data_IF_809247204107
#
_entry.id   IF_809247204107
#
_cell.length_a   1.000
_cell.length_b   1.000
_cell.length_c   1.000
_cell.angle_alpha   90.00
_cell.angle_beta   90.00
_cell.angle_gamma   90.00
#
_symmetry.space_group_name_H-M   'P 1'
#
loop_
_entity.id
_entity.type
_entity.pdbx_description
1 polymer ?
#
# COMPACT_ATOMS: atom_id res chain seq x y z
N UNK A 1 7.55 -2.97 -24.36
CA UNK A 1 7.79 -3.02 -22.76
C UNK A 1 8.25 -1.65 -22.42
N UNK A 2 8.19 -0.77 -21.59
CA UNK A 2 8.70 0.07 -21.29
C UNK A 2 9.58 -0.10 -19.99
N UNK A 3 10.59 -0.96 -19.88
CA UNK A 3 11.58 -0.83 -18.06
C UNK A 3 11.69 0.49 -17.91
N UNK A 4 10.89 0.76 -16.78
CA UNK A 4 10.69 1.78 -15.68
C UNK A 4 11.92 1.18 -15.04
N UNK A 5 13.36 1.73 -15.43
CA UNK A 5 14.16 1.27 -14.83
C UNK A 5 14.15 2.91 -13.77
N UNK A 6 14.23 2.29 -12.25
CA UNK A 6 14.48 3.15 -11.12
C UNK A 6 15.18 4.42 -11.51
N UNK A 7 16.07 4.59 -11.88
CA UNK A 7 16.91 5.70 -12.40
C UNK A 7 16.22 6.96 -13.09
N UNK A 8 15.31 7.18 -13.28
CA UNK A 8 14.99 8.42 -14.30
C UNK A 8 15.15 9.64 -14.23
N UNK A 9 15.63 10.05 -13.59
CA UNK A 9 16.71 11.52 -13.80
C UNK A 9 17.13 12.03 -12.77
N UNK A 10 18.74 12.14 -13.10
CA UNK A 10 20.01 12.65 -12.03
C UNK A 10 19.20 14.14 -11.92
N UNK A 11 19.34 14.31 -10.43
CA UNK A 11 19.36 15.90 -10.09
C UNK A 11 20.98 16.20 -10.04
N UNK A 12 21.01 17.53 -10.18
CA UNK A 12 22.38 17.93 -9.95
C UNK A 12 22.13 19.63 -9.64
N UNK A 13 23.02 20.16 -8.87
CA UNK A 13 23.00 21.77 -8.50
C UNK A 13 23.84 22.61 -9.44
N UNK A 14 24.04 21.90 -10.60
CA UNK A 14 24.73 22.76 -11.62
C UNK A 14 23.70 22.85 -12.93
N UNK A 15 22.06 22.40 -12.73
CA UNK A 15 20.90 22.60 -13.42
C UNK A 15 20.12 23.49 -12.71
N UNK A 16 19.29 23.99 -14.24
CA UNK A 16 18.56 24.87 -13.82
C UNK A 16 17.36 24.78 -12.80
N UNK A 17 16.96 24.53 -11.89
CA UNK A 17 15.77 24.35 -11.43
C UNK A 17 14.55 24.29 -12.13
N UNK A 18 14.11 25.58 -12.64
CA UNK A 18 13.14 25.77 -13.22
C UNK A 18 12.44 25.15 -14.52
N UNK A 19 13.67 24.82 -15.17
CA UNK A 19 13.92 24.18 -16.43
C UNK A 19 13.49 22.10 -16.30
N UNK A 20 14.35 22.11 -15.21
CA UNK A 20 13.98 20.25 -14.83
C UNK A 20 12.79 20.18 -14.27
N UNK A 21 12.19 21.43 -13.47
CA UNK A 21 11.08 21.32 -13.12
C UNK A 21 9.63 20.96 -14.06
N UNK A 22 10.18 21.63 -14.90
CA UNK A 22 9.38 22.27 -16.21
C UNK A 22 9.46 20.60 -17.12
N UNK A 23 10.33 20.01 -17.15
CA UNK A 23 10.76 19.19 -18.01
C UNK A 23 10.35 17.76 -17.08
N UNK A 24 10.11 17.54 -16.03
CA UNK A 24 9.58 16.53 -15.18
C UNK A 24 8.20 16.73 -14.92
N UNK A 25 7.64 18.14 -14.77
CA UNK A 25 6.01 18.38 -14.82
C UNK A 25 5.47 17.54 -16.45
N UNK A 26 6.05 18.08 -17.42
CA UNK A 26 5.70 17.60 -18.74
C UNK A 26 6.08 15.98 -18.97
N UNK A 27 7.01 15.26 -18.34
CA UNK A 27 6.90 14.26 -18.35
C UNK A 27 5.56 13.70 -17.56
N UNK A 28 5.52 13.80 -16.44
CA UNK A 28 4.32 13.13 -15.41
C UNK A 28 3.07 13.90 -15.43
N UNK A 29 2.63 14.62 -16.16
CA UNK A 29 1.81 14.85 -16.91
C UNK A 29 1.29 13.76 -17.62
N UNK A 30 2.45 13.29 -18.70
CA UNK A 30 1.90 12.25 -19.79
C UNK A 30 1.89 11.18 -19.31
N UNK A 31 2.86 10.89 -18.22
CA UNK A 31 2.79 9.16 -17.96
C UNK A 31 1.37 9.15 -17.13
N UNK A 32 0.90 9.99 -16.39
CA UNK A 32 0.30 10.02 -14.88
C UNK A 32 0.33 9.99 -13.88
N UNK A 33 -0.06 9.34 -12.67
CA UNK A 33 0.29 9.15 -11.21
C UNK A 33 1.11 7.96 -11.30
N UNK A 34 2.15 7.85 -11.24
CA UNK A 34 3.02 7.00 -10.34
C UNK A 34 2.48 5.50 -9.67
N UNK A 35 1.51 5.11 -9.73
CA UNK A 35 0.96 3.89 -8.88
C UNK A 35 1.57 2.87 -9.03
N UNK A 36 1.45 2.11 -7.79
CA UNK A 36 2.29 0.64 -7.59
C UNK A 36 1.89 -0.62 -8.82
N UNK A 37 2.80 -0.75 -9.45
CA UNK A 37 2.68 -2.04 -10.69
C UNK A 37 3.55 -3.13 -10.13
N UNK A 38 1.46 -4.11 -10.81
CA UNK A 38 2.07 -5.17 -10.43
C UNK A 38 3.49 -6.77 -10.78
N UNK A 39 3.57 -6.00 -11.88
CA UNK A 39 5.16 -6.64 -12.51
C UNK A 39 6.00 -6.05 -11.70
N UNK A 40 6.42 -4.96 -10.67
CA UNK A 40 7.43 -4.70 -10.29
C UNK A 40 7.43 -5.64 -8.95
N UNK A 41 6.59 -6.81 -8.30
CA UNK A 41 6.88 -7.67 -7.60
C UNK A 41 6.51 -9.24 -7.49
N UNK A 42 7.37 -10.02 -7.11
CA UNK A 42 7.10 -11.64 -6.97
C UNK A 42 5.74 -11.55 -6.09
N UNK A 43 5.03 -12.20 -6.24
CA UNK A 43 3.70 -12.58 -5.20
C UNK A 43 4.61 -14.00 -4.00
N UNK A 44 4.93 -14.63 -4.71
CA UNK A 44 5.57 -15.71 -3.86
C UNK A 44 6.40 -14.98 -2.77
N UNK A 45 7.68 -14.42 -3.32
CA UNK A 45 8.77 -13.92 -2.70
C UNK A 45 8.16 -13.10 -1.38
N UNK A 46 6.94 -12.19 -2.06
CA UNK A 46 6.26 -11.08 -0.79
C UNK A 46 5.68 -11.84 0.32
N UNK A 47 4.72 -13.36 -0.24
CA UNK A 47 4.32 -13.98 1.02
C UNK A 47 5.24 -14.86 1.78
N UNK A 48 6.42 -15.08 0.92
CA UNK A 48 7.44 -16.00 1.69
C UNK A 48 8.61 -15.30 2.79
N UNK A 49 8.53 -13.79 2.96
CA UNK A 49 9.13 -12.76 3.01
C UNK A 49 8.50 -12.62 4.41
N UNK A 50 6.74 -12.34 4.47
CA UNK A 50 6.15 -12.51 5.67
C UNK A 50 5.85 -13.83 7.01
N UNK A 51 5.70 -14.88 5.80
CA UNK A 51 5.91 -16.73 6.80
C UNK A 51 7.68 -16.54 7.68
N UNK A 52 8.35 -15.99 6.67
CA UNK A 52 9.85 -16.20 7.27
C UNK A 52 10.37 -15.05 8.50
N UNK A 53 9.20 -14.10 8.50
CA UNK A 53 9.26 -12.77 9.09
C UNK A 53 8.77 -13.48 10.87
N UNK A 54 10.11 -13.26 11.85
CA UNK A 54 10.62 -13.21 13.26
C UNK A 54 9.70 -12.63 13.69
N UNK A 55 8.24 -12.93 14.29
CA UNK A 55 7.30 -12.59 15.11
C UNK A 55 8.05 -12.04 16.48
N UNK A 56 8.51 -12.46 16.98
CA UNK A 56 9.74 -12.23 17.86
C UNK A 56 9.96 -10.45 17.97
N UNK A 57 10.15 -9.72 17.03
CA UNK A 57 10.67 -8.23 16.33
C UNK A 57 9.36 -7.73 16.22
N UNK A 58 8.25 -8.26 16.64
CA UNK A 58 6.91 -7.27 16.17
C UNK A 58 6.09 -6.63 17.50
N UNK A 59 6.37 -7.71 18.48
CA UNK A 59 5.69 -7.28 19.81
C UNK A 59 7.20 -7.71 20.92
N UNK A 60 7.69 -6.15 21.47
CA UNK A 60 8.57 -5.94 22.90
C UNK A 60 7.82 -6.50 24.24
N UNK A 61 7.55 -7.49 24.89
CA UNK A 61 7.33 -7.90 25.75
C UNK A 61 7.69 -6.70 26.94
N UNK A 62 8.94 -6.62 27.29
CA UNK A 62 9.47 -5.67 28.33
C UNK A 62 8.99 -4.04 27.99
N UNK A 63 8.77 -3.93 27.06
CA UNK A 63 8.08 -1.71 27.06
C UNK A 63 6.92 -1.99 26.17
N UNK A 64 6.05 -3.54 26.08
CA UNK A 64 4.76 -3.58 25.30
C UNK A 64 4.61 -2.72 24.05
N UNK A 65 5.24 -2.46 23.45
CA UNK A 65 5.08 -1.73 22.11
C UNK A 65 5.38 -3.28 21.07
N UNK A 66 4.20 -2.64 19.79
CA UNK A 66 4.26 -2.79 18.60
C UNK A 66 5.71 -2.57 17.89
N UNK A 67 6.05 -2.68 16.85
CA UNK A 67 7.03 -2.80 16.04
C UNK A 67 6.38 -2.97 14.41
N UNK A 68 6.14 -1.67 13.85
CA UNK A 68 5.01 -1.88 12.95
C UNK A 68 6.73 -2.07 11.63
N UNK A 69 6.33 -2.63 10.38
CA UNK A 69 7.19 -2.74 9.49
C UNK A 69 5.77 -2.86 8.04
N UNK A 70 7.05 -2.46 7.31
CA UNK A 70 6.30 -1.66 6.02
C UNK A 70 6.20 -3.01 4.50
N UNK A 71 7.04 -4.47 5.14
CA UNK A 71 6.97 -5.61 4.65
C UNK A 71 5.16 -6.36 3.75
N UNK A 72 5.22 -6.21 2.34
CA UNK A 72 3.71 -6.63 2.00
C UNK A 72 3.00 -5.48 1.44
N UNK A 73 2.99 -4.24 2.21
CA UNK A 73 2.65 -2.73 1.86
C UNK A 73 2.28 -2.67 0.85
N UNK A 74 3.51 -2.09 0.24
CA UNK A 74 4.00 -2.00 -1.08
C UNK A 74 3.47 -3.08 -2.50
N UNK A 75 3.31 -3.91 -1.84
CA UNK A 75 2.88 -5.04 -2.63
C UNK A 75 1.41 -4.74 -3.05
N UNK A 76 0.52 -4.56 -2.03
CA UNK A 76 -0.89 -4.82 -1.92
C UNK A 76 -1.33 -3.87 -2.41
N UNK A 77 -0.86 -2.29 -2.85
CA UNK A 77 -1.25 -1.10 -3.61
C UNK A 77 -1.76 -1.83 -4.58
N UNK A 78 -0.87 -2.82 -5.46
CA UNK A 78 -0.97 -3.00 -6.43
C UNK A 78 -2.43 -3.42 -7.13
N UNK A 79 -2.90 -3.89 -5.68
CA UNK A 79 -4.56 -4.77 -6.31
C UNK A 79 -5.46 -4.03 -5.82
N UNK A 80 -5.01 -2.43 -5.43
CA UNK A 80 -6.13 -1.23 -5.32
C UNK A 80 -5.37 0.10 -6.00
N UNK A 81 -5.63 0.09 -6.97
CA UNK A 81 -5.06 1.30 -7.75
C UNK A 81 -5.59 2.46 -7.13
N UNK A 82 -7.08 2.26 -7.21
CA UNK A 82 -8.00 3.54 -6.79
C UNK A 82 -7.92 4.24 -5.46
N UNK A 83 -6.76 3.73 -4.58
CA UNK A 83 -6.58 4.63 -3.27
C UNK A 83 -6.10 5.69 -2.81
N UNK A 84 -5.59 6.50 -4.21
CA UNK A 84 -5.68 7.89 -4.61
C UNK A 84 -6.88 8.63 -5.03
N UNK A 85 -7.92 8.25 -4.91
CA UNK A 85 -8.92 8.47 -5.34
C UNK A 85 -10.26 8.99 -4.10
N UNK A 86 -9.50 7.96 -3.09
CA UNK A 86 -10.28 8.31 -1.49
C UNK A 86 -9.79 9.73 -0.92
N UNK A 87 -10.65 10.40 -0.38
CA UNK A 87 -10.55 11.38 0.69
C UNK A 87 -10.55 10.78 2.37
N UNK A 88 -9.55 11.24 3.16
CA UNK A 88 -8.79 10.74 3.86
C UNK A 88 -9.24 11.87 5.04
N UNK A 89 -9.81 11.94 6.64
CA UNK A 89 -10.14 12.75 6.87
C UNK A 89 -10.61 14.13 6.57
N UNK A 90 -10.19 15.21 7.28
CA UNK A 90 -10.78 16.69 6.35
C UNK A 90 -10.14 16.90 5.29
N UNK A 91 -9.54 15.75 4.31
CA UNK A 91 -8.52 16.38 3.37
C UNK A 91 -9.90 16.83 2.44
N UNK A 92 -9.58 18.03 1.73
CA UNK A 92 -11.05 18.79 0.74
C UNK A 92 -10.97 17.86 -0.63
N UNK A 93 -9.63 17.91 -0.78
CA UNK A 93 -9.47 16.77 -2.34
C UNK A 93 -8.92 15.38 -2.03
N UNK A 94 -8.40 14.99 -3.30
CA UNK A 94 -8.18 13.20 -3.39
C UNK A 94 -6.53 13.60 -3.45
N UNK A 95 -5.86 12.62 -3.54
CA UNK A 95 -4.37 12.96 -3.91
C UNK A 95 -4.43 12.80 -5.44
N UNK A 96 -5.63 12.01 -6.59
CA UNK A 96 -5.21 12.40 -7.43
C UNK A 96 -6.11 13.78 -8.19
N UNK A 97 -6.88 14.28 -7.63
CA UNK A 97 -7.77 15.68 -7.52
C UNK A 97 -6.30 16.45 -7.27
N UNK A 98 -5.51 16.28 -6.59
CA UNK A 98 -4.73 17.05 -6.45
C UNK A 98 -2.99 17.01 -6.94
N UNK A 99 -3.05 15.41 -7.75
CA UNK A 99 -1.94 15.46 -8.26
C UNK A 99 -2.63 16.22 -10.03
N UNK A 100 -3.62 16.27 -10.03
CA UNK A 100 -4.53 16.54 -11.37
C UNK A 100 -4.32 18.63 -11.78
N UNK A 101 -4.03 18.94 -10.62
CA UNK A 101 -3.66 20.53 -10.23
C UNK A 101 -2.52 20.91 -10.74
N UNK A 102 -2.08 21.68 -11.72
CA UNK A 102 -0.53 22.12 -12.29
C UNK A 102 0.36 22.70 -11.28
N UNK A 103 -0.67 23.25 -10.44
CA UNK A 103 0.85 24.50 -9.76
C UNK A 103 1.18 23.64 -8.54
N UNK A 104 0.44 22.63 -7.87
CA UNK A 104 0.35 21.30 -6.51
C UNK A 104 1.44 21.01 -7.53
N UNK A 105 1.34 19.69 -8.54
CA UNK A 105 2.11 19.20 -9.51
C UNK A 105 3.57 19.42 -9.49
N UNK A 106 3.62 20.78 -9.64
CA UNK A 106 5.15 21.74 -10.18
C UNK A 106 5.67 21.65 -9.04
N UNK A 107 5.11 22.00 -8.05
CA UNK A 107 5.47 22.71 -6.51
C UNK A 107 5.66 21.26 -5.64
N UNK A 108 5.16 19.76 -5.98
CA UNK A 108 5.85 18.43 -5.33
C UNK A 108 7.10 17.99 -6.17
N UNK A 109 6.82 18.25 -7.10
CA UNK A 109 8.33 18.13 -8.13
C UNK A 109 9.52 18.82 -7.21
N UNK A 110 9.09 20.33 -7.64
CA UNK A 110 10.10 21.16 -6.80
C UNK A 110 10.92 21.00 -5.89
N UNK A 111 9.84 20.36 -4.81
CA UNK A 111 9.78 19.89 -3.76
C UNK A 111 11.01 18.94 -3.51
N UNK A 112 10.64 17.38 -4.55
CA UNK A 112 11.13 16.31 -4.54
C UNK A 112 12.52 16.45 -5.21
N UNK A 113 12.77 17.08 -6.12
CA UNK A 113 13.99 17.49 -6.72
C UNK A 113 14.85 18.35 -5.37
N UNK A 114 14.48 19.41 -4.95
CA UNK A 114 15.08 19.91 -3.68
C UNK A 114 15.71 18.67 -2.74
N UNK A 115 14.61 18.04 -2.15
CA UNK A 115 14.78 17.03 -1.35
C UNK A 115 15.74 16.11 -1.39
N UNK A 116 15.95 15.72 -2.88
CA UNK A 116 17.00 14.37 -3.56
C UNK A 116 18.29 15.33 -3.87
N UNK A 117 18.23 16.39 -4.21
CA UNK A 117 19.71 17.61 -3.96
C UNK A 117 20.34 17.27 -2.29
N UNK A 118 19.42 17.49 -1.68
CA UNK A 118 20.21 17.49 0.25
C UNK A 118 19.92 16.19 0.70
N UNK A 119 19.35 15.48 0.39
CA UNK A 119 19.45 14.27 1.04
C UNK A 119 19.69 12.88 0.04
N UNK A 120 19.18 13.23 -0.72
CA UNK A 120 19.39 11.81 -1.58
C UNK A 120 21.15 11.65 -2.28
N UNK A 121 20.89 10.78 -3.50
CA UNK A 121 21.99 10.17 -3.79
C UNK A 121 21.89 10.36 -5.29
N UNK A 122 21.08 11.84 -5.52
CA UNK A 122 21.12 12.51 -6.73
C UNK A 122 20.59 11.56 -7.87
N UNK A 123 19.33 10.57 -7.51
CA UNK A 123 18.28 10.04 -8.29
C UNK A 123 16.95 10.93 -7.88
N UNK A 124 15.62 11.37 -9.06
CA UNK A 124 14.75 11.63 -8.85
C UNK A 124 14.15 10.21 -8.99
N UNK A 125 13.19 9.64 -8.21
CA UNK A 125 13.28 8.33 -8.31
C UNK A 125 11.46 8.17 -8.09
N UNK A 126 10.71 6.88 -8.91
CA UNK A 126 9.33 7.03 -8.71
C UNK A 126 9.04 6.82 -7.24
N UNK A 127 9.45 6.00 -6.43
CA UNK A 127 9.15 5.85 -5.30
C UNK A 127 9.33 7.05 -4.34
N UNK A 128 10.47 8.00 -4.12
CA UNK A 128 10.23 9.15 -3.59
C UNK A 128 9.30 10.07 -4.16
N UNK A 129 8.67 10.51 -5.45
CA UNK A 129 7.64 11.24 -5.82
C UNK A 129 6.62 10.45 -5.13
N UNK A 130 6.33 8.98 -5.26
CA UNK A 130 5.05 8.26 -4.53
C UNK A 130 5.11 9.18 -3.33
N UNK A 131 5.99 9.02 -2.60
CA UNK A 131 6.67 9.30 -0.80
C UNK A 131 5.96 10.90 -0.84
N UNK A 132 6.63 11.39 -1.30
CA UNK A 132 6.66 13.00 -1.03
C UNK A 132 5.22 13.28 -1.59
N UNK A 133 4.41 12.93 -2.62
CA UNK A 133 3.25 13.26 -3.21
C UNK A 133 1.75 12.74 -1.64
N UNK A 134 2.06 11.88 -0.50
CA UNK A 134 1.14 11.46 0.59
C UNK A 134 1.72 12.75 1.47
N UNK A 135 2.84 13.50 1.15
CA UNK A 135 3.14 14.23 2.21
C UNK A 135 3.07 15.79 1.87
N UNK A 136 3.13 16.34 0.60
CA UNK A 136 2.84 17.59 -0.04
C UNK A 136 2.03 17.54 -0.39
N UNK A 137 0.98 16.61 -1.52
CA UNK A 137 0.14 17.36 -1.87
C UNK A 137 -1.28 16.50 -0.79
N UNK A 138 -1.37 15.99 -0.14
CA UNK A 138 -2.50 15.78 0.98
C UNK A 138 -1.82 15.76 2.74
N UNK A 139 -2.59 16.28 3.52
CA UNK A 139 -2.42 16.50 4.69
C UNK A 139 -2.41 15.12 5.36
N UNK A 140 -3.43 13.98 5.00
CA UNK A 140 -3.65 12.93 5.26
C UNK A 140 -3.54 12.07 3.68
N UNK A 141 -3.66 10.51 3.86
CA UNK A 141 -3.60 9.37 2.85
C UNK A 141 -4.25 8.51 3.73
N UNK A 142 -5.11 7.53 2.96
CA UNK A 142 -5.25 6.57 3.12
C UNK A 142 -3.88 5.65 3.64
N UNK A 143 -4.33 4.63 4.38
CA UNK A 143 -3.02 3.48 5.17
C UNK A 143 -3.64 2.39 5.00
N UNK A 144 -2.66 1.14 4.75
CA UNK A 144 -2.41 -0.63 4.87
C UNK A 144 -2.76 -0.78 6.31
N UNK A 145 -3.57 -1.52 6.72
CA UNK A 145 -2.67 -2.46 7.94
C UNK A 145 -1.61 -2.98 7.90
N UNK A 146 -0.82 -3.16 8.86
CA UNK A 146 0.52 -3.68 8.64
C UNK A 146 0.58 -5.20 8.38
N UNK A 147 0.42 -6.01 7.87
CA UNK A 147 0.26 -7.84 7.41
C UNK A 147 0.97 -8.43 8.61
N UNK A 148 2.68 -7.97 9.00
CA UNK A 148 3.02 -8.82 10.02
C UNK A 148 2.72 -8.30 11.05
N UNK A 149 1.67 -7.28 11.18
CA UNK A 149 1.22 -6.90 12.68
C UNK A 149 -0.07 -7.91 12.89
N UNK A 150 -0.96 -8.27 11.74
CA UNK A 150 -1.75 -9.12 11.52
C UNK A 150 -1.58 -10.73 11.58
N UNK A 151 -0.64 -11.16 10.66
CA UNK A 151 0.23 -11.91 11.18
C UNK A 151 0.49 -12.68 12.70
N UNK A 152 1.56 -12.08 13.16
CA UNK A 152 1.42 -11.97 15.09
C UNK A 152 0.11 -12.23 15.74
N UNK A 153 -0.83 -11.05 15.38
CA UNK A 153 -2.29 -11.28 16.22
C UNK A 153 -2.60 -12.74 15.96
N UNK A 154 -2.95 -12.82 14.23
CA UNK A 154 -3.11 -14.47 13.87
C UNK A 154 -2.94 -15.64 14.82
N UNK A 155 -1.32 -15.76 14.48
CA UNK A 155 -0.84 -16.57 15.34
C UNK A 155 -0.52 -16.79 17.05
N UNK A 156 -0.70 -15.47 17.41
CA UNK A 156 -0.86 -15.58 19.16
C UNK A 156 -2.50 -15.92 19.51
N UNK A 157 -3.53 -14.95 18.73
CA UNK A 157 -5.16 -15.17 19.34
C UNK A 157 -6.03 -15.82 18.79
N UNK A 158 -5.19 -16.70 17.31
CA UNK A 158 -6.38 -17.33 16.45
C UNK A 158 -6.61 -18.47 16.40
N UNK A 159 -5.69 -19.08 17.57
CA UNK A 159 -5.77 -20.59 17.65
C UNK A 159 -5.37 -21.71 17.10
N UNK A 160 -4.92 -21.21 15.42
CA UNK A 160 -5.25 -22.13 14.27
C UNK A 160 -6.78 -21.97 13.84
N UNK A 161 -7.13 -21.22 14.25
CA UNK A 161 -8.79 -21.22 13.84
C UNK A 161 -9.42 -20.44 12.61
N UNK A 162 -10.57 -20.02 12.91
CA UNK A 162 -11.09 -18.68 11.71
C UNK A 162 -10.82 -17.39 12.26
N UNK A 163 -11.05 -16.47 11.24
CA UNK A 163 -10.71 -15.33 11.77
C UNK A 163 -11.36 -14.15 10.63
N UNK A 164 -13.01 -13.79 11.54
CA UNK A 164 -13.23 -13.07 11.24
C UNK A 164 -12.64 -11.41 11.30
N UNK A 165 -13.01 -10.72 9.92
CA UNK A 165 -12.43 -9.42 9.55
C UNK A 165 -13.74 -8.46 8.92
N UNK A 166 -14.31 -7.45 9.79
CA UNK A 166 -15.66 -6.96 9.60
C UNK A 166 -15.38 -5.80 8.57
N UNK A 167 -13.80 -5.53 8.39
CA UNK A 167 -13.80 -4.29 8.00
C UNK A 167 -12.04 -4.45 6.38
N UNK A 168 -12.35 -5.73 5.46
CA UNK A 168 -10.81 -5.92 4.87
C UNK A 168 -10.27 -5.09 4.74
N UNK A 169 -10.71 -3.76 4.24
CA UNK A 169 -9.99 -2.92 3.67
C UNK A 169 -8.91 -2.85 2.58
N UNK A 170 -7.84 -2.34 2.44
CA UNK A 170 -6.65 -2.78 1.87
C UNK A 170 -5.99 -3.88 1.37
N UNK A 171 -6.75 -5.07 1.94
CA UNK A 171 -6.00 -6.31 2.32
C UNK A 171 -4.67 -6.86 2.91
N UNK A 172 -4.27 -5.98 3.85
CA UNK A 172 -3.59 -5.87 4.69
C UNK A 172 -3.75 -7.17 5.89
N UNK A 173 -4.64 -7.61 6.32
CA UNK A 173 -5.21 -8.23 7.49
C UNK A 173 -5.47 -9.98 6.56
N UNK A 174 -5.85 -9.56 5.41
CA UNK A 174 -6.03 -10.85 4.38
C UNK A 174 -4.61 -11.65 4.19
N UNK A 175 -3.55 -10.54 3.82
CA UNK A 175 -2.40 -10.89 3.40
C UNK A 175 -1.60 -11.66 4.66
N UNK A 176 -1.88 -11.15 5.68
CA UNK A 176 -1.31 -11.64 7.16
C UNK A 176 -1.76 -12.71 7.49
N UNK A 177 -3.19 -12.99 7.28
CA UNK A 177 -4.17 -14.06 7.09
C UNK A 177 -3.16 -15.46 6.41
N UNK A 178 -2.72 -15.18 5.07
CA UNK A 178 -2.36 -16.05 4.29
C UNK A 178 -0.86 -16.35 4.63
N UNK A 179 -0.25 -15.42 5.48
CA UNK A 179 1.28 -15.91 6.03
C UNK A 179 1.08 -16.57 7.69
N UNK A 180 0.03 -16.94 8.19
CA UNK A 180 -0.02 -16.96 9.46
C UNK A 180 -0.39 -18.56 10.03
N UNK A 181 -0.86 -19.40 11.00
CA UNK A 181 -1.26 -20.50 11.22
C UNK A 181 -2.75 -20.72 10.93
N UNK A 182 -3.38 -19.50 11.00
CA UNK A 182 -5.10 -19.87 11.02
C UNK A 182 -5.62 -19.97 9.83
N UNK A 183 -6.76 -21.11 9.35
CA UNK A 183 -7.14 -21.78 8.84
C UNK A 183 -8.24 -21.08 7.51
N UNK A 184 -9.14 -20.24 8.04
CA UNK A 184 -9.94 -19.49 7.41
C UNK A 184 -10.45 -18.26 7.60
N UNK A 185 -10.29 -17.57 6.65
CA UNK A 185 -10.81 -16.27 6.86
C UNK A 185 -12.02 -15.96 6.10
N UNK A 186 -12.72 -15.03 6.76
CA UNK A 186 -14.00 -14.27 6.46
C UNK A 186 -14.20 -12.76 6.30
N UNK A 187 -14.24 -12.26 5.43
CA UNK A 187 -13.66 -10.90 5.34
C UNK A 187 -15.34 -10.10 4.96
N UNK A 188 -15.52 -8.95 5.49
CA UNK A 188 -16.46 -7.50 4.76
C UNK A 188 -15.99 -6.58 4.29
N UNK A 189 -16.40 -5.82 3.40
CA UNK A 189 -16.01 -5.00 2.61
C UNK A 189 -17.17 -4.25 1.90
N UNK A 190 -17.80 -2.84 2.35
CA UNK A 190 -18.90 -2.60 1.40
C UNK A 190 -18.64 -1.57 0.15
N UNK A 191 -16.96 -1.63 -0.08
CA UNK A 191 -16.64 -1.21 -1.21
C UNK A 191 -16.17 -2.06 -2.41
N UNK A 192 -17.18 -1.91 -3.30
CA UNK A 192 -16.96 -3.07 -4.53
C UNK A 192 -15.86 -2.82 -5.07
N UNK A 193 -15.20 -0.99 -5.00
CA UNK A 193 -13.94 -1.69 -5.54
C UNK A 193 -12.45 -1.74 -4.90
N UNK A 194 -13.49 -1.81 -3.34
CA UNK A 194 -11.91 -2.84 -2.72
C UNK A 194 -12.15 -3.97 -2.71
N UNK A 195 -13.71 -4.62 -2.39
CA UNK A 195 -13.86 -6.33 -3.02
C UNK A 195 -13.20 -6.36 -4.17
N UNK A 196 -13.27 -5.94 -5.28
CA UNK A 196 -12.46 -6.51 -6.53
C UNK A 196 -11.17 -6.70 -6.10
N UNK A 197 -10.47 -5.98 -5.33
CA UNK A 197 -9.06 -5.49 -5.31
C UNK A 197 -8.73 -7.27 -4.12
N UNK A 198 -9.57 -7.27 -3.04
CA UNK A 198 -9.44 -8.34 -2.33
C UNK A 198 -9.58 -9.95 -3.20
N UNK A 199 -10.78 -9.67 -4.14
CA UNK A 199 -10.76 -10.80 -5.04
C UNK A 199 -9.87 -11.55 -5.93
N UNK A 200 -8.93 -10.37 -6.32
CA UNK A 200 -7.45 -10.66 -7.08
C UNK A 200 -6.53 -11.02 -6.19
N UNK A 201 -6.50 -10.49 -5.09
CA UNK A 201 -5.67 -11.04 -3.91
C UNK A 201 -5.76 -12.52 -3.46
N UNK A 202 -7.14 -12.79 -3.54
CA UNK A 202 -7.36 -14.18 -3.08
C UNK A 202 -7.16 -14.97 -4.11
N UNK A 203 -7.40 -14.96 -5.50
CA UNK A 203 -7.02 -15.77 -6.50
C UNK A 203 -5.58 -15.47 -6.61
N UNK A 204 -4.35 -14.69 -6.73
CA UNK A 204 -3.17 -14.81 -6.48
C UNK A 204 -2.91 -16.06 -5.43
N UNK A 205 -3.19 -16.20 -4.63
CA UNK A 205 -2.95 -16.90 -3.62
C UNK A 205 -3.70 -18.22 -3.41
N UNK A 206 -4.75 -18.75 -4.12
CA UNK A 206 -4.98 -20.03 -4.50
C UNK A 206 -4.74 -21.25 -4.18
N UNK A 207 -3.13 -21.11 -4.47
CA UNK A 207 -2.50 -22.53 -4.39
C UNK A 207 -1.86 -22.56 -2.60
N UNK A 208 -2.05 -21.26 -2.06
CA UNK A 208 -1.71 -21.78 -0.60
C UNK A 208 -2.46 -22.56 0.59
N UNK A 209 -3.93 -22.64 -0.27
CA UNK A 209 -4.76 -23.94 0.50
C UNK A 209 -5.46 -23.60 1.34
N UNK A 210 -5.52 -22.09 1.92
CA UNK A 210 -6.27 -21.61 2.73
C UNK A 210 -7.68 -21.31 2.33
N UNK A 211 -8.41 -21.64 3.25
CA UNK A 211 -9.82 -21.05 3.08
C UNK A 211 -10.50 -19.49 2.93
N UNK A 212 -10.90 -18.47 2.22
CA UNK A 212 -11.21 -17.20 2.45
C UNK A 212 -12.11 -17.34 1.59
N UNK A 213 -13.16 -16.60 2.27
CA UNK A 213 -14.72 -15.83 2.10
C UNK A 213 -14.76 -14.45 2.18
N UNK A 214 -15.70 -14.19 1.25
CA UNK A 214 -15.20 -12.87 0.94
C UNK A 214 -16.84 -11.98 0.88
N UNK A 215 -17.65 -10.90 1.12
CA UNK A 215 -18.42 -10.50 1.55
C UNK A 215 -18.56 -8.91 0.90
N UNK A 216 -19.23 -8.34 -0.55
CA UNK A 216 -18.89 -7.30 -0.62
C UNK A 216 -20.16 -6.59 0.05
N UNK A 217 -20.27 -6.42 1.24
CA UNK A 217 -21.75 -5.88 2.23
C UNK A 217 -21.09 -4.98 3.90
N UNK A 218 -21.80 -4.03 4.08
CA UNK A 218 -21.13 -3.89 5.37
C UNK A 218 -21.37 -5.03 6.78
N UNK A 219 -20.58 -4.44 7.32
CA UNK A 219 -20.70 -5.76 8.70
C UNK A 219 -21.92 -6.21 9.41
N UNK A 220 -22.53 -4.45 9.42
CA UNK A 220 -23.55 -4.23 10.14
C UNK A 220 -24.97 -5.30 9.26
N UNK A 221 -24.91 -5.46 7.88
CA UNK A 221 -25.38 -6.68 7.24
C UNK A 221 -25.10 -8.03 7.54
N UNK A 222 -23.48 -8.04 7.91
CA UNK A 222 -23.52 -9.51 7.92
C UNK A 222 -23.87 -10.34 9.32
N UNK A 223 -25.00 -11.83 9.13
CA UNK A 223 -24.64 -12.92 10.38
C UNK A 223 -23.31 -13.50 10.40
N UNK A 224 -22.99 -13.22 11.74
CA UNK A 224 -21.94 -13.88 12.60
C UNK A 224 -22.30 -15.40 12.18
N UNK A 225 -23.48 -15.89 12.52
CA UNK A 225 -23.52 -17.49 12.89
C UNK A 225 -22.76 -17.97 11.75
N UNK A 226 -22.90 -17.74 10.24
CA UNK A 226 -22.18 -18.35 9.14
C UNK A 226 -21.25 -18.52 9.27
N UNK A 227 -20.14 -17.92 10.18
CA UNK A 227 -19.13 -17.84 10.19
C UNK A 227 -18.17 -19.76 10.99
N UNK A 228 -19.22 -20.21 12.06
CA UNK A 228 -18.90 -21.17 11.76
C UNK A 228 -18.44 -22.47 10.96
#
# INVERSE_FOLDING_TARGET
MNNYNEDIFKVSYDKNLEEEVEKLFVFWRKEGYPNYKKESYDKEKELNKLIKYDETKIFDYETKKLKQTMHGCGFLWTYFPHWIEVKCGDAKYTLLENWNDDEKLKTLIKKTYKWELKHGNGNFTINRLRQNSKVYLNKQTVSNFRPTVAKFLYNKFGNNGVVWDMSCGWGGRMLGFLSSNCKKYTGTDPSTKTFKGLNDLKKDYEYVNKEIELHNIGSEEFIPEKIA
#
